data_IF_157678477188
#
_entry.id   IF_157678477188
#
_cell.length_a   1.000
_cell.length_b   1.000
_cell.length_c   1.000
_cell.angle_alpha   90.00
_cell.angle_beta   90.00
_cell.angle_gamma   90.00
#
_symmetry.space_group_name_H-M   'P 1'
#
loop_
_entity.id
_entity.type
_entity.pdbx_description
1 polymer ?
#
# COMPACT_ATOMS: atom_id res chain seq x y z
N UNK A 1 11.80 -18.40 -30.47
CA UNK A 1 10.65 -18.42 -29.99
C UNK A 1 10.62 -17.05 -29.41
N UNK A 2 9.76 -15.98 -29.76
CA UNK A 2 10.56 -14.58 -29.67
C UNK A 2 8.87 -14.32 -28.43
N UNK A 3 9.99 -13.49 -27.70
CA UNK A 3 9.48 -12.92 -25.79
C UNK A 3 8.42 -12.38 -26.59
N UNK A 4 6.72 -12.02 -26.55
CA UNK A 4 5.79 -10.87 -26.55
C UNK A 4 6.26 -10.07 -25.55
N UNK A 5 6.57 -8.89 -25.45
CA UNK A 5 6.92 -7.49 -24.75
C UNK A 5 5.21 -7.81 -24.14
N UNK A 6 5.07 -7.84 -22.75
CA UNK A 6 3.47 -7.49 -22.26
C UNK A 6 3.67 -6.28 -21.97
N UNK A 7 3.70 -5.02 -22.81
CA UNK A 7 3.05 -3.79 -22.55
C UNK A 7 2.18 -3.65 -21.27
N UNK A 8 2.38 -3.60 -19.61
CA UNK A 8 1.62 -3.64 -18.93
C UNK A 8 1.38 -2.32 -18.39
N UNK A 9 1.25 -1.51 -18.94
CA UNK A 9 1.28 0.05 -18.84
C UNK A 9 2.46 1.06 -19.81
N UNK A 10 2.12 0.90 -20.73
CA UNK A 10 2.54 1.35 -21.47
C UNK A 10 1.70 2.30 -22.37
N UNK A 11 2.11 3.80 -22.83
CA UNK A 11 1.23 4.85 -22.65
C UNK A 11 -0.13 4.93 -22.19
N UNK A 12 -0.23 6.52 -21.76
CA UNK A 12 -2.08 6.51 -21.48
C UNK A 12 -2.53 6.42 -22.79
N UNK A 13 -3.17 4.58 -22.25
CA UNK A 13 -4.31 4.10 -23.28
C UNK A 13 -5.48 5.54 -22.85
N UNK A 14 -5.82 5.96 -24.38
CA UNK A 14 -6.44 6.96 -24.41
C UNK A 14 -7.68 6.20 -23.89
N UNK A 15 -8.22 6.61 -22.59
CA UNK A 15 -9.20 5.64 -21.61
C UNK A 15 -10.26 6.16 -22.83
N UNK A 16 -11.04 5.26 -23.29
CA UNK A 16 -12.49 5.66 -24.07
C UNK A 16 -13.60 5.90 -22.75
N UNK A 17 -13.00 6.00 -21.87
CA UNK A 17 -14.30 7.00 -20.97
C UNK A 17 -14.44 8.74 -21.42
N UNK A 18 -14.51 9.17 -22.06
CA UNK A 18 -14.73 10.98 -22.26
C UNK A 18 -14.68 11.35 -20.75
N UNK A 19 -13.23 12.11 -20.31
CA UNK A 19 -13.41 13.20 -19.62
C UNK A 19 -14.94 13.59 -19.63
N UNK A 20 -15.65 13.85 -18.26
CA UNK A 20 -16.62 15.06 -18.85
C UNK A 20 -16.24 16.25 -19.04
N UNK A 21 -17.16 16.81 -19.92
CA UNK A 21 -15.90 18.00 -20.85
C UNK A 21 -16.55 19.09 -19.92
N UNK A 22 -16.32 19.48 -18.72
CA UNK A 22 -17.01 20.49 -18.09
C UNK A 22 -16.79 20.46 -16.40
N UNK A 23 -15.00 19.88 -15.98
CA UNK A 23 -14.77 19.84 -14.95
C UNK A 23 -13.48 20.47 -15.38
N UNK A 24 -13.26 21.67 -14.89
CA UNK A 24 -12.08 21.98 -14.06
C UNK A 24 -10.93 20.90 -13.48
N UNK A 25 -10.33 20.10 -13.75
CA UNK A 25 -9.71 19.39 -12.87
C UNK A 25 -8.96 19.81 -11.29
N UNK A 26 -9.59 18.85 -10.63
CA UNK A 26 -9.54 19.20 -9.26
C UNK A 26 -7.69 19.00 -8.80
N UNK A 27 -7.34 19.08 -10.00
CA UNK A 27 -5.85 18.88 -10.15
C UNK A 27 -5.40 17.44 -10.03
N UNK A 28 -3.74 17.27 -9.82
CA UNK A 28 -2.64 16.16 -10.48
C UNK A 28 -2.63 15.53 -9.11
N UNK A 29 -3.13 13.83 -8.87
CA UNK A 29 -2.35 13.28 -8.18
C UNK A 29 -1.09 12.41 -8.38
N UNK A 30 0.36 12.62 -8.42
CA UNK A 30 1.35 11.92 -8.96
C UNK A 30 1.09 10.34 -7.76
N UNK A 31 0.79 9.43 -8.35
CA UNK A 31 1.32 8.10 -7.47
C UNK A 31 2.23 7.21 -8.01
N UNK A 32 3.31 6.65 -7.10
CA UNK A 32 4.35 6.03 -7.30
C UNK A 32 4.08 4.42 -7.17
N UNK A 33 4.01 4.03 -8.04
CA UNK A 33 4.32 2.49 -7.80
C UNK A 33 6.00 1.61 -7.70
N UNK A 34 5.91 1.15 -6.11
CA UNK A 34 7.77 1.03 -6.10
C UNK A 34 7.36 -0.59 -5.98
N UNK A 35 8.47 -0.40 -7.69
CA UNK A 35 9.01 -1.70 -7.70
C UNK A 35 8.01 -2.99 -8.09
N UNK A 36 7.28 -2.30 -9.13
CA UNK A 36 6.46 -3.42 -9.98
C UNK A 36 6.45 -4.95 -10.03
N UNK A 37 7.96 -4.98 -10.61
CA UNK A 37 8.52 -6.01 -11.02
C UNK A 37 9.02 -6.59 -9.76
N UNK A 38 9.19 -6.37 -9.15
CA UNK A 38 10.17 -7.24 -8.18
C UNK A 38 8.98 -7.70 -6.82
N UNK A 39 8.56 -6.29 -6.41
CA UNK A 39 7.48 -6.56 -5.47
C UNK A 39 6.36 -6.11 -5.05
N UNK A 40 5.50 -6.95 -6.31
CA UNK A 40 3.89 -7.05 -6.33
C UNK A 40 3.45 -8.62 -6.69
N UNK A 41 3.41 -9.57 -5.90
CA UNK A 41 3.17 -10.61 -5.21
C UNK A 41 1.87 -10.60 -4.89
N UNK A 42 0.66 -11.70 -5.53
CA UNK A 42 -0.34 -11.96 -4.45
C UNK A 42 -1.49 -10.61 -5.21
N UNK A 43 -0.89 -10.02 -6.34
CA UNK A 43 -2.03 -9.15 -7.19
C UNK A 43 -2.06 -7.67 -6.43
N UNK A 44 -1.20 -7.10 -5.81
CA UNK A 44 -0.74 -5.95 -5.22
C UNK A 44 -0.65 -4.52 -6.39
N UNK A 45 -0.36 -4.73 -7.27
CA UNK A 45 -0.50 -3.85 -8.37
C UNK A 45 -2.39 -3.59 -8.14
N UNK A 46 -3.34 -4.12 -7.96
CA UNK A 46 -4.56 -4.00 -8.20
C UNK A 46 -4.93 -2.96 -7.00
N UNK A 47 -4.12 -2.56 -5.98
CA UNK A 47 -4.13 -1.47 -5.07
C UNK A 47 -3.71 0.14 -6.25
N UNK A 48 -2.86 0.34 -6.74
CA UNK A 48 -2.28 1.12 -7.86
C UNK A 48 -3.45 1.62 -8.74
N UNK A 49 -4.02 0.47 -9.21
CA UNK A 49 -5.06 0.77 -10.31
C UNK A 49 -6.40 0.64 -9.46
N UNK A 50 -6.50 0.78 -8.39
CA UNK A 50 -7.64 1.04 -7.47
C UNK A 50 -7.58 2.63 -7.48
N UNK A 51 -7.07 2.59 -6.82
CA UNK A 51 -6.60 4.46 -6.12
C UNK A 51 -6.41 5.09 -7.95
N UNK A 52 -5.85 4.83 -9.03
CA UNK A 52 -5.62 5.68 -9.88
C UNK A 52 -7.46 5.65 -10.40
N UNK A 53 -8.14 4.78 -10.72
CA UNK A 53 -9.23 4.80 -10.92
C UNK A 53 -10.43 5.67 -9.90
N UNK A 54 -10.09 5.63 -8.05
CA UNK A 54 -11.00 5.88 -7.84
C UNK A 54 -10.70 7.78 -7.78
N UNK A 55 -8.98 8.14 -7.87
CA UNK A 55 -8.86 9.41 -8.08
C UNK A 55 -9.09 10.12 -9.56
N UNK A 56 -9.56 9.34 -10.47
CA UNK A 56 -10.56 9.57 -11.61
C UNK A 56 -12.04 10.29 -11.21
N UNK A 57 -12.42 9.49 -10.59
CA UNK A 57 -13.83 9.43 -10.20
C UNK A 57 -13.96 10.71 -9.23
N UNK A 58 -13.27 10.78 -8.41
CA UNK A 58 -13.02 12.07 -7.21
C UNK A 58 -12.83 13.52 -7.73
N UNK A 59 -12.48 13.72 -9.02
CA UNK A 59 -12.31 14.82 -10.05
C UNK A 59 -10.75 15.21 -9.75
N UNK A 60 -9.98 14.33 -9.71
CA UNK A 60 -8.66 14.90 -10.00
C UNK A 60 -8.02 13.64 -11.05
N UNK A 61 -6.44 14.19 -11.45
CA UNK A 61 -5.93 13.54 -12.70
C UNK A 61 -4.76 12.47 -12.07
N UNK A 62 -5.20 11.29 -12.07
CA UNK A 62 -3.83 10.73 -11.42
C UNK A 62 -2.55 10.33 -12.68
N UNK A 63 -1.85 11.14 -11.93
CA UNK A 63 -0.45 10.68 -13.17
C UNK A 63 0.33 9.30 -12.41
N UNK A 64 0.57 8.14 -12.69
CA UNK A 64 1.30 7.23 -12.69
C UNK A 64 2.13 7.02 -12.81
N UNK A 65 3.55 7.09 -12.13
CA UNK A 65 4.95 6.62 -12.18
C UNK A 65 5.11 4.82 -11.62
N UNK A 66 6.30 4.65 -11.93
CA UNK A 66 6.71 3.13 -12.03
C UNK A 66 7.66 2.99 -11.65
N UNK A 67 8.63 2.94 -10.78
CA UNK A 67 9.89 3.15 -10.03
C UNK A 67 10.78 1.90 -10.00
N UNK A 68 11.69 1.40 -10.94
CA UNK A 68 12.33 0.29 -10.95
C UNK A 68 13.77 0.88 -10.51
N UNK A 69 14.67 -0.92 -9.81
CA UNK A 69 15.79 0.10 -9.41
C UNK A 69 16.85 0.54 -10.33
N UNK A 70 17.42 1.09 -10.13
CA UNK A 70 18.69 2.28 -10.81
C UNK A 70 17.75 3.20 -11.84
N UNK A 71 16.75 3.59 -11.63
CA UNK A 71 15.66 4.99 -12.43
C UNK A 71 16.08 6.03 -11.73
N UNK A 72 15.52 6.85 -11.90
CA UNK A 72 15.42 8.44 -11.51
C UNK A 72 13.94 8.53 -10.90
N UNK A 73 14.09 8.78 -9.29
CA UNK A 73 12.91 8.92 -8.51
C UNK A 73 11.90 9.87 -9.03
N UNK A 74 10.77 10.00 -9.40
CA UNK A 74 10.59 11.24 -9.62
C UNK A 74 10.38 12.58 -9.00
N UNK A 75 9.95 13.24 -9.28
CA UNK A 75 10.35 14.86 -8.42
C UNK A 75 9.11 15.41 -7.61
N UNK A 76 7.85 15.15 -8.54
CA UNK A 76 6.52 15.17 -7.94
C UNK A 76 6.11 13.47 -7.36
N UNK A 77 5.54 13.81 -6.25
CA UNK A 77 5.38 12.66 -5.30
C UNK A 77 3.78 12.67 -4.51
N UNK A 78 2.54 12.53 -4.79
CA UNK A 78 1.77 12.24 -3.43
C UNK A 78 0.58 11.45 -2.66
N UNK A 79 1.80 10.36 -3.45
CA UNK A 79 1.06 9.18 -2.79
C UNK A 79 2.10 7.58 -3.18
N UNK A 80 2.24 6.88 -2.08
CA UNK A 80 3.54 6.14 -3.00
C UNK A 80 2.28 4.64 -2.57
N UNK A 81 2.51 3.46 -3.25
CA UNK A 81 2.22 2.07 -3.07
C UNK A 81 3.60 1.20 -3.35
N UNK A 82 3.48 0.58 -2.31
CA UNK A 82 4.67 -0.50 -2.35
C UNK A 82 4.53 -2.33 -1.93
N UNK A 83 4.08 -3.27 -2.77
CA UNK A 83 3.62 -4.35 -2.80
C UNK A 83 4.49 -5.41 -2.16
N UNK A 84 4.11 -6.81 -2.03
CA UNK A 84 4.78 -7.92 -1.41
C UNK A 84 5.61 -8.25 -2.25
N UNK A 85 6.64 -9.09 -1.34
CA UNK A 85 7.92 -9.76 -2.54
C UNK A 85 8.22 -10.45 -1.81
N UNK A 86 9.05 -11.91 -2.20
CA UNK A 86 9.81 -13.11 -1.63
C UNK A 86 11.38 -12.30 -1.36
N UNK A 87 12.04 -12.84 -0.39
CA UNK A 87 13.07 -12.14 0.31
C UNK A 87 14.04 -12.39 -0.85
N UNK A 88 14.01 -12.65 -1.88
CA UNK A 88 14.73 -12.72 -3.04
C UNK A 88 14.45 -11.06 -4.13
N UNK A 89 12.98 -10.72 -3.82
CA UNK A 89 13.02 -9.08 -4.25
C UNK A 89 13.33 -8.49 -3.16
N UNK A 90 13.25 -8.41 -2.07
CA UNK A 90 13.45 -7.72 -0.86
C UNK A 90 14.93 -7.23 -1.32
N UNK A 91 15.84 -8.56 -1.33
CA UNK A 91 16.88 -8.01 -1.71
C UNK A 91 17.97 -7.35 -2.82
N UNK A 92 16.90 -8.08 -4.00
CA UNK A 92 16.73 -7.23 -5.26
C UNK A 92 17.00 -5.47 -5.25
N UNK A 93 15.84 -5.21 -4.78
CA UNK A 93 15.04 -3.68 -4.15
C UNK A 93 16.20 -3.23 -3.18
N UNK A 94 17.20 -3.85 -2.42
CA UNK A 94 17.54 -3.21 -0.85
C UNK A 94 18.62 -2.08 -1.25
N UNK A 95 19.18 -1.98 -2.41
CA UNK A 95 20.25 -1.05 -2.28
C UNK A 95 19.83 0.07 -3.34
N UNK A 96 18.68 0.23 -3.95
CA UNK A 96 17.95 1.37 -4.70
C UNK A 96 17.24 1.64 -3.59
N UNK A 97 16.62 1.21 -3.02
CA UNK A 97 15.57 1.87 -1.56
C UNK A 97 16.49 2.77 -0.89
N UNK A 98 18.19 2.43 -0.77
CA UNK A 98 19.43 2.96 0.38
C UNK A 98 19.39 4.03 -0.37
N UNK A 99 19.49 4.27 -2.00
CA UNK A 99 19.49 5.30 -2.51
C UNK A 99 18.29 6.51 -2.70
N UNK A 100 17.03 6.04 -2.79
CA UNK A 100 15.74 6.78 -2.94
C UNK A 100 15.27 6.83 -0.96
N UNK A 101 16.07 6.42 -0.65
CA UNK A 101 15.54 6.18 0.97
C UNK A 101 15.49 7.61 1.91
N UNK A 102 16.11 8.47 1.67
CA UNK A 102 16.40 9.81 2.24
C UNK A 102 14.93 10.42 1.35
N UNK A 103 14.79 10.61 0.20
CA UNK A 103 13.81 10.65 -0.36
C UNK A 103 11.85 10.51 0.20
N UNK A 104 12.30 8.80 0.32
CA UNK A 104 11.17 8.59 1.03
C UNK A 104 11.05 8.60 2.56
N UNK A 105 11.99 9.12 3.41
CA UNK A 105 11.79 9.76 4.75
C UNK A 105 10.88 11.05 4.07
N UNK A 106 11.58 12.02 3.45
CA UNK A 106 11.17 13.40 3.28
C UNK A 106 9.90 13.52 3.23
N UNK A 107 9.49 12.70 1.94
CA UNK A 107 8.06 12.29 1.44
C UNK A 107 6.88 12.43 2.72
N UNK A 108 7.46 11.06 3.74
CA UNK A 108 6.23 10.46 4.88
C UNK A 108 6.62 12.52 5.84
N UNK A 109 7.63 12.57 6.34
CA UNK A 109 7.30 14.00 6.73
C UNK A 109 6.61 15.34 6.43
N UNK A 110 6.67 14.95 5.09
CA UNK A 110 6.47 16.04 4.53
C UNK A 110 4.94 15.97 4.10
N UNK A 111 4.31 14.46 4.68
CA UNK A 111 2.72 14.68 4.32
C UNK A 111 2.31 13.64 3.65
N UNK A 112 2.47 12.90 2.03
CA UNK A 112 2.66 12.34 1.32
C UNK A 112 1.74 11.32 2.07
N UNK A 113 0.71 10.42 1.49
CA UNK A 113 0.38 9.51 1.72
C UNK A 113 1.11 7.87 0.84
N UNK A 114 1.19 6.91 2.06
CA UNK A 114 2.30 5.52 2.04
C UNK A 114 1.23 4.66 2.40
N UNK A 115 1.33 3.46 1.32
CA UNK A 115 0.54 2.24 1.67
C UNK A 115 1.43 1.11 1.18
N UNK A 116 2.12 0.08 2.06
CA UNK A 116 3.79 -0.52 1.99
C UNK A 116 2.68 -2.10 1.91
N UNK A 117 2.90 -2.61 1.72
CA UNK A 117 2.42 -4.15 2.01
C UNK A 117 3.54 -5.36 1.88
N UNK A 118 3.14 -6.08 2.88
CA UNK A 118 4.09 -7.23 3.29
C UNK A 118 5.62 -6.80 3.04
N UNK A 119 6.46 -7.03 1.88
CA UNK A 119 7.65 -7.12 2.08
C UNK A 119 8.25 -5.58 2.06
N UNK A 120 7.08 -4.90 1.64
CA UNK A 120 7.50 -3.32 1.50
C UNK A 120 7.08 -3.09 2.63
N UNK A 121 5.89 -3.11 3.14
CA UNK A 121 6.18 -3.08 4.98
C UNK A 121 7.06 -3.37 6.07
N UNK A 122 7.99 -4.67 5.43
CA UNK A 122 9.19 -4.74 6.53
C UNK A 122 10.43 -4.02 6.47
N UNK A 123 10.43 -3.70 4.88
CA UNK A 123 11.41 -2.88 4.34
C UNK A 123 11.39 -1.23 4.89
N UNK A 124 10.34 -0.92 4.99
CA UNK A 124 10.12 0.64 6.00
C UNK A 124 10.52 0.80 7.34
N UNK A 125 10.13 -0.74 7.62
CA UNK A 125 10.68 -0.79 9.03
C UNK A 125 12.29 -0.58 9.50
N UNK A 126 12.58 -0.72 10.43
CA UNK A 126 14.27 -0.42 10.88
C UNK A 126 14.89 -1.62 10.47
N UNK A 127 14.25 -3.30 10.69
CA UNK A 127 14.98 -4.18 9.88
C UNK A 127 13.98 -5.20 9.54
N UNK A 128 14.47 -6.02 8.89
CA UNK A 128 13.85 -7.37 8.11
C UNK A 128 15.27 -8.14 8.51
N UNK A 129 15.03 -9.13 9.41
CA UNK A 129 16.01 -10.62 9.56
C UNK A 129 15.69 -11.65 9.14
N UNK A 130 15.93 -12.03 7.90
CA UNK A 130 15.49 -13.68 7.41
C UNK A 130 16.03 -14.78 8.12
N UNK A 131 15.22 -15.67 8.09
CA UNK A 131 15.11 -17.14 8.78
C UNK A 131 16.48 -17.61 8.93
N UNK A 132 17.26 -17.49 7.94
CA UNK A 132 18.86 -17.49 7.75
C UNK A 132 19.49 -16.50 8.97
N UNK A 133 19.21 -15.43 9.39
CA UNK A 133 19.72 -14.82 10.20
C UNK A 133 20.44 -13.12 9.40
N UNK A 134 20.35 -13.54 7.99
CA UNK A 134 20.71 -12.31 7.30
C UNK A 134 19.58 -10.55 7.79
N UNK A 135 20.32 -9.69 8.34
CA UNK A 135 19.43 -8.60 8.45
C UNK A 135 19.16 -7.66 7.47
N UNK A 136 18.25 -7.55 6.76
CA UNK A 136 18.55 -6.13 5.68
C UNK A 136 17.96 -4.85 6.51
N UNK A 137 18.77 -3.69 6.35
CA UNK A 137 18.38 -2.67 7.06
C UNK A 137 16.90 -2.11 6.43
N UNK A 138 15.94 -1.75 6.78
CA UNK A 138 14.80 -0.72 6.61
C UNK A 138 15.14 0.58 6.71
N UNK A 139 13.98 1.21 6.02
CA UNK A 139 14.01 2.81 6.14
C UNK A 139 14.05 3.79 7.74
N UNK A 140 13.50 2.67 8.34
CA UNK A 140 12.96 3.40 9.56
C UNK A 140 12.12 4.32 9.68
N UNK A 141 11.08 4.10 8.77
CA UNK A 141 9.88 4.99 8.30
C UNK A 141 9.17 5.28 9.43
N UNK A 142 8.64 3.47 9.95
CA UNK A 142 7.62 2.91 10.74
C UNK A 142 8.67 2.59 11.77
N UNK A 143 8.29 2.66 13.05
CA UNK A 143 9.18 1.67 14.10
C UNK A 143 8.34 0.45 14.33
N UNK A 144 9.53 -0.34 13.48
CA UNK A 144 8.59 -1.75 13.23
C UNK A 144 10.31 -2.57 13.34
N UNK A 145 10.64 -3.89 13.77
CA UNK A 145 11.13 -4.53 13.46
C UNK A 145 10.58 -6.34 13.36
N UNK A 146 10.76 -6.58 11.98
CA UNK A 146 10.22 -8.20 11.61
C UNK A 146 11.59 -9.25 11.75
N UNK A 147 11.01 -10.53 12.42
CA UNK A 147 11.68 -11.19 12.14
C UNK A 147 11.07 -12.24 11.29
N UNK A 148 12.02 -13.15 10.97
CA UNK A 148 11.36 -14.38 9.46
C UNK A 148 11.37 -15.28 10.56
N UNK A 149 10.53 -16.40 9.84
CA UNK A 149 9.77 -17.56 10.49
C UNK A 149 9.46 -18.89 9.66
N UNK A 150 9.86 -19.82 9.74
CA UNK A 150 9.79 -20.65 8.71
C UNK A 150 8.29 -21.25 8.89
N UNK A 151 7.44 -21.04 9.97
CA UNK A 151 5.94 -21.04 9.83
C UNK A 151 5.21 -19.87 9.19
N UNK A 152 4.62 -19.96 8.36
CA UNK A 152 3.46 -18.74 7.41
C UNK A 152 2.67 -18.75 8.30
N UNK A 153 1.59 -17.10 8.52
CA UNK A 153 0.43 -17.02 8.41
C UNK A 153 -0.09 -16.79 7.48
N UNK A 154 -1.09 -17.56 7.36
CA UNK A 154 -2.30 -17.61 6.52
C UNK A 154 -3.94 -17.68 6.43
N UNK A 155 -3.93 -16.38 5.92
CA UNK A 155 -5.59 -16.94 6.55
C UNK A 155 -6.22 -15.61 5.88
N UNK A 156 -7.46 -15.48 5.68
CA UNK A 156 -8.35 -13.83 5.71
C UNK A 156 -8.23 -13.36 7.09
N UNK A 157 -8.41 -11.92 7.03
CA UNK A 157 -8.28 -10.65 8.36
C UNK A 157 -9.11 -10.31 8.64
N UNK A 158 -9.78 -9.77 9.62
CA UNK A 158 -10.80 -8.91 9.68
C UNK A 158 -10.06 -7.95 10.81
N UNK A 159 -9.92 -6.76 10.63
CA UNK A 159 -9.30 -5.59 11.55
C UNK A 159 -10.78 -4.41 11.70
N UNK A 160 -10.62 -4.32 12.69
CA UNK A 160 -11.00 -2.50 13.81
C UNK A 160 -9.75 -1.52 13.13
N UNK A 161 -9.92 -0.26 12.65
CA UNK A 161 -9.18 0.67 12.34
C UNK A 161 -10.16 1.87 12.44
N UNK A 162 -8.94 3.14 12.64
CA UNK A 162 -9.59 4.64 12.33
C UNK A 162 -10.89 4.61 11.44
N UNK A 163 -10.66 3.85 10.09
CA UNK A 163 -11.28 4.29 9.10
C UNK A 163 -12.17 2.65 9.09
N UNK A 164 -12.68 2.23 10.00
CA UNK A 164 -13.64 1.40 9.93
C UNK A 164 -12.97 -0.41 9.65
N UNK A 165 -14.30 -1.28 9.85
CA UNK A 165 -13.76 -2.33 9.57
C UNK A 165 -12.59 -2.57 8.27
N UNK A 166 -11.45 -3.47 8.49
CA UNK A 166 -10.99 -3.54 7.13
C UNK A 166 -10.48 -5.17 6.63
N UNK A 167 -11.00 -5.84 5.55
CA UNK A 167 -10.79 -7.22 5.64
C UNK A 167 -9.86 -7.03 4.21
N UNK A 168 -8.92 -8.55 4.51
CA UNK A 168 -8.04 -8.68 3.53
C UNK A 168 -7.62 -10.16 4.01
N UNK A 169 -6.43 -10.61 3.17
CA UNK A 169 -5.82 -11.85 3.44
C UNK A 169 -4.40 -11.56 3.81
N UNK A 170 -3.76 -12.48 4.96
CA UNK A 170 -2.43 -12.30 5.56
C UNK A 170 -1.85 -13.81 4.68
N UNK A 171 -0.31 -13.80 4.23
CA UNK A 171 0.36 -14.74 3.51
C UNK A 171 1.67 -14.20 3.70
N UNK A 172 2.09 -14.13 5.18
CA UNK A 172 3.33 -13.90 5.45
C UNK A 172 4.19 -14.51 6.00
N UNK A 173 5.59 -15.15 6.73
CA UNK A 173 6.42 -15.68 7.39
C UNK A 173 6.53 -14.42 8.19
N UNK A 174 6.98 -13.34 8.32
CA UNK A 174 7.79 -12.55 9.19
C UNK A 174 6.48 -12.54 10.34
N UNK A 175 7.47 -12.10 11.40
CA UNK A 175 6.89 -11.57 12.76
C UNK A 175 7.48 -10.51 13.11
N UNK A 176 6.16 -9.76 13.00
CA UNK A 176 6.53 -7.71 13.67
C UNK A 176 6.49 -7.21 14.71
N UNK A 177 7.59 -6.78 15.33
CA UNK A 177 7.04 -6.22 16.51
C UNK A 177 6.74 -4.28 16.83
N UNK A 178 6.16 -4.12 16.85
CA UNK A 178 6.19 -2.39 17.03
C UNK A 178 6.71 -2.18 18.34
N UNK A 179 8.06 -0.83 17.84
CA UNK A 179 8.61 -0.21 18.42
C UNK A 179 8.09 0.83 19.99
N UNK A 180 8.32 0.91 20.74
CA UNK A 180 7.43 2.03 21.58
C UNK A 180 7.00 3.36 20.83
N UNK A 181 5.67 3.68 21.36
CA UNK A 181 5.07 4.08 20.83
C UNK A 181 4.57 4.18 19.79
N UNK A 182 5.13 3.49 18.42
CA UNK A 182 4.59 2.85 17.31
C UNK A 182 2.56 2.33 17.31
N UNK A 183 1.67 3.27 16.52
CA UNK A 183 0.99 2.71 16.28
C UNK A 183 0.65 1.51 15.19
N UNK A 184 -0.28 0.84 16.00
CA UNK A 184 -0.55 -0.58 14.82
C UNK A 184 -1.68 0.59 13.98
N UNK A 185 -1.86 -0.13 12.42
CA UNK A 185 -2.53 0.37 11.38
C UNK A 185 -4.11 -0.51 12.15
N UNK A 186 -4.17 -1.63 12.85
CA UNK A 186 -5.61 -1.92 13.52
C UNK A 186 -5.35 -3.22 14.60
N UNK A 187 -6.48 -3.29 14.62
CA UNK A 187 -6.91 -4.32 16.08
C UNK A 187 -7.22 -5.72 15.76
N UNK A 188 -6.92 -6.73 15.15
CA UNK A 188 -7.52 -7.93 14.52
C UNK A 188 -8.54 -8.51 15.50
N UNK A 189 -9.10 -9.27 14.92
CA UNK A 189 -10.90 -9.40 15.31
C UNK A 189 -10.89 -10.85 14.55
N UNK A 190 -9.87 -11.18 13.14
CA UNK A 190 -9.64 -12.51 13.09
C UNK A 190 -8.58 -12.55 12.33
N UNK A 191 -7.89 -13.34 12.35
CA UNK A 191 -6.57 -13.47 11.59
C UNK A 191 -5.29 -13.68 12.75
N UNK A 192 -4.01 -13.87 12.35
CA UNK A 192 -2.52 -13.94 12.85
C UNK A 192 -2.20 -12.46 12.90
N UNK A 193 -2.40 -11.46 11.91
CA UNK A 193 -1.70 -9.94 11.83
C UNK A 193 -0.57 -9.80 12.04
N UNK A 194 -0.11 -9.22 13.03
CA UNK A 194 1.58 -8.75 13.09
C UNK A 194 2.64 -9.84 13.18
N UNK A 195 2.11 -10.85 14.17
CA UNK A 195 2.94 -11.84 15.26
C UNK A 195 1.94 -12.80 15.78
N UNK A 196 0.83 -12.77 15.42
CA UNK A 196 -0.03 -13.81 15.85
C UNK A 196 -0.18 -13.99 17.65
N UNK A 197 0.54 -13.05 18.37
CA UNK A 197 0.20 -12.78 19.10
C UNK A 197 -0.40 -12.08 20.07
N UNK A 198 -0.19 -10.54 20.00
CA UNK A 198 -0.49 -9.41 20.29
C UNK A 198 -1.52 -8.51 19.61
N UNK A 199 -2.28 -9.55 18.93
CA UNK A 199 -3.64 -8.82 18.76
C UNK A 199 -3.78 -7.42 17.70
N UNK A 200 -2.38 -7.14 17.28
CA UNK A 200 -2.17 -6.22 15.94
C UNK A 200 -1.95 -6.80 14.97
N UNK A 201 -2.17 -5.67 13.85
CA UNK A 201 -1.89 -5.72 12.35
C UNK A 201 -1.41 -4.46 11.74
N UNK A 202 -0.31 -4.49 11.30
CA UNK A 202 0.25 -3.16 10.42
C UNK A 202 0.67 -2.03 11.49
N UNK A 203 1.32 -1.28 11.02
CA UNK A 203 1.52 -0.28 11.55
C UNK A 203 1.09 0.94 10.70
N UNK A 204 0.63 1.91 11.68
CA UNK A 204 0.56 3.54 10.92
C UNK A 204 1.74 4.70 11.60
N UNK A 205 1.87 5.48 11.15
CA UNK A 205 2.66 6.83 11.65
C UNK A 205 2.26 7.88 10.36
N UNK A 206 1.37 8.94 10.78
CA UNK A 206 0.44 9.77 10.21
C UNK A 206 -0.27 9.69 8.49
N UNK A 207 0.76 9.53 7.21
CA UNK A 207 -0.22 8.95 6.20
C UNK A 207 0.55 7.74 5.54
N UNK A 208 1.29 7.18 6.68
CA UNK A 208 2.01 6.19 6.08
C UNK A 208 1.12 4.62 6.36
N UNK A 209 1.07 3.86 5.71
CA UNK A 209 -0.08 2.73 6.48
C UNK A 209 1.23 1.52 5.93
N UNK A 210 1.55 0.88 6.94
CA UNK A 210 2.14 -0.50 6.77
C UNK A 210 1.23 -1.90 7.42
N UNK A 211 1.23 -3.33 6.37
CA UNK A 211 0.54 -4.06 6.22
C UNK A 211 0.57 -5.06 5.47
N UNK A 212 0.48 -6.63 6.23
CA UNK A 212 0.60 -7.24 5.88
C UNK A 212 -0.64 -8.29 4.22
N UNK A 213 -1.49 -7.17 5.04
CA UNK A 213 -3.16 -7.33 4.18
C UNK A 213 -2.65 -7.64 2.24
N UNK A 214 -2.64 -8.56 1.91
CA UNK A 214 -3.65 -9.18 0.16
C UNK A 214 -4.55 -8.78 -0.03
N UNK A 215 -4.93 -8.73 -1.14
CA UNK A 215 -6.20 -9.23 -1.73
C UNK A 215 -6.10 -8.58 -3.02
N UNK A 216 -6.05 -7.77 -3.65
CA UNK A 216 -5.74 -6.84 -3.10
C UNK A 216 -6.20 -6.04 -2.58
N UNK A 217 -5.35 -4.91 -0.84
CA UNK A 217 -6.42 -4.53 -0.03
C UNK A 217 -7.52 -3.21 -0.52
N UNK A 218 -7.21 -2.82 -1.08
CA UNK A 218 -8.12 -1.32 -1.40
C UNK A 218 -9.50 -1.83 -1.93
N UNK A 219 -9.56 -2.26 -3.18
CA UNK A 219 -10.88 -2.84 -3.72
C UNK A 219 -11.67 -3.34 -2.81
N UNK A 220 -11.68 -4.24 -2.13
CA UNK A 220 -12.37 -4.41 -1.11
C UNK A 220 -12.79 -3.80 0.59
N UNK A 221 -11.94 -2.51 0.48
CA UNK A 221 -11.98 -1.64 1.36
C UNK A 221 -12.03 0.21 0.90
N UNK A 222 -13.06 0.32 0.61
CA UNK A 222 -13.18 1.97 -0.19
C UNK A 222 -13.12 2.74 0.53
N UNK A 223 -13.33 2.57 1.67
CA UNK A 223 -13.31 3.92 2.94
C UNK A 223 -11.59 3.71 3.10
N UNK A 224 -11.01 2.71 3.21
CA UNK A 224 -9.70 3.18 3.13
C UNK A 224 -8.71 3.60 1.73
N UNK A 225 -9.40 3.33 0.74
CA UNK A 225 -8.75 3.82 -0.61
C UNK A 225 -9.08 5.39 -0.67
N UNK A 226 -10.23 5.61 -0.06
CA UNK A 226 -10.61 7.26 0.21
C UNK A 226 -9.82 7.78 1.01
N UNK A 227 -9.54 7.29 1.98
CA UNK A 227 -8.40 7.84 3.09
C UNK A 227 -6.97 8.35 2.50
N UNK A 228 -6.40 7.28 2.04
CA UNK A 228 -5.31 7.37 1.42
C UNK A 228 -5.39 9.02 0.02
N UNK A 229 -6.69 8.53 -0.67
CA UNK A 229 -6.76 9.65 -1.61
C UNK A 229 -7.18 11.24 -0.84
N UNK A 230 -7.79 11.06 0.47
CA UNK A 230 -8.09 12.05 0.66
C UNK A 230 -6.28 13.07 1.05
N UNK A 231 -5.66 12.30 1.77
CA UNK A 231 -4.30 12.27 2.18
C UNK A 231 -3.64 13.01 0.80
N UNK A 232 -3.51 12.28 0.05
CA UNK A 232 -2.58 12.17 -1.42
C UNK A 232 -3.06 13.76 -1.84
N UNK A 233 -4.57 14.26 -2.18
CA UNK A 233 -5.20 15.45 -2.64
C UNK A 233 -4.86 16.70 -1.77
N UNK A 234 -4.89 16.45 -0.51
CA UNK A 234 -4.25 17.58 0.60
C UNK A 234 -3.08 17.56 0.48
N UNK A 235 -2.05 16.81 0.13
CA UNK A 235 -0.70 17.43 0.02
C UNK A 235 -0.42 17.89 -1.43
N UNK A 236 -0.84 17.45 -2.59
CA UNK A 236 -0.99 17.81 -3.89
C UNK A 236 -1.33 19.24 -4.14
N UNK A 237 -2.61 19.44 -3.28
CA UNK A 237 -3.19 21.09 -3.94
C UNK A 237 -2.95 21.97 -2.52
N UNK A 238 -2.80 21.54 -1.03
CA UNK A 238 -2.41 22.21 -0.09
C UNK A 238 -3.89 22.29 0.31
N UNK A 239 -5.12 22.10 -0.14
CA UNK A 239 -6.46 22.41 0.05
C UNK A 239 -7.10 20.93 0.58
N UNK A 240 -8.44 21.63 1.30
CA UNK A 240 -9.09 20.12 1.97
C UNK A 240 -9.55 18.96 0.66
N UNK A 241 -9.53 17.82 1.16
CA UNK A 241 -9.95 16.74 -0.29
C UNK A 241 -11.57 16.93 0.31
N UNK A 242 -12.05 16.93 -1.14
CA UNK A 242 -13.45 17.67 -1.77
C UNK A 242 -13.31 15.89 -2.18
N UNK A 243 -14.27 15.12 -1.70
CA UNK A 243 -14.31 14.17 -2.55
C UNK A 243 -15.59 13.92 -3.40
N UNK A 244 -16.24 13.17 -4.81
CA UNK A 244 -16.78 12.84 -5.63
C UNK A 244 -18.11 11.79 -5.55
N UNK A 245 -18.99 11.83 -5.71
CA UNK A 245 -19.93 11.03 -5.23
C UNK A 245 -19.47 9.56 -5.80
N UNK A 246 -19.58 8.40 -5.35
CA UNK A 246 -18.91 7.13 -5.66
C UNK A 246 -19.96 6.27 -4.70
N UNK A 247 -20.55 5.17 -6.28
CA UNK A 247 -21.14 4.56 -6.02
C UNK A 247 -20.59 2.82 -5.49
N UNK A 248 -20.34 2.89 -3.96
CA UNK A 248 -19.55 1.35 -3.86
C UNK A 248 -20.50 0.69 -2.46
N UNK A 249 -21.97 0.57 -2.91
CA UNK A 249 -22.59 0.03 -2.01
C UNK A 249 -22.57 -1.77 -2.17
N UNK A 250 -22.05 -2.18 -3.56
CA UNK A 250 -21.73 -3.24 -3.63
C UNK A 250 -20.20 -3.85 -3.35
N UNK A 251 -19.12 -3.20 -3.33
CA UNK A 251 -17.94 -3.20 -2.34
C UNK A 251 -18.22 -3.37 -1.18
N UNK A 252 -19.29 -2.39 -0.58
CA UNK A 252 -19.50 -1.67 1.02
C UNK A 252 -20.24 -3.52 1.75
N UNK A 253 -21.10 -3.74 0.86
CA UNK A 253 -22.06 -5.41 0.90
C UNK A 253 -20.96 -6.42 1.26
N UNK A 254 -20.13 -6.66 0.53
CA UNK A 254 -19.27 -7.48 -0.21
C UNK A 254 -18.30 -8.07 1.29
N UNK A 255 -17.97 -6.71 1.65
CA UNK A 255 -16.99 -6.51 2.87
C UNK A 255 -17.70 -6.77 4.43
N UNK A 256 -19.09 -6.35 4.53
CA UNK A 256 -19.93 -7.09 5.40
C UNK A 256 -20.25 -8.04 5.43
N UNK A 257 -20.72 -8.62 4.44
CA UNK A 257 -20.16 -10.06 4.15
C UNK A 257 -19.43 -11.10 4.62
N UNK A 258 -17.88 -10.86 3.96
CA UNK A 258 -16.97 -11.15 4.65
C UNK A 258 -16.81 -11.24 6.18
N UNK A 259 -16.62 -10.02 6.83
CA UNK A 259 -16.99 -9.98 8.28
C UNK A 259 -17.80 -10.60 8.91
N UNK A 260 -18.96 -10.68 8.59
CA UNK A 260 -20.27 -11.54 9.03
C UNK A 260 -19.70 -12.74 8.93
N UNK A 261 -19.40 -13.14 8.36
CA UNK A 261 -18.83 -15.00 7.92
C UNK A 261 -17.87 -15.24 8.89
N UNK A 262 -16.39 -14.26 9.12
CA UNK A 262 -15.62 -14.67 9.87
C UNK A 262 -15.80 -14.46 11.31
N UNK A 263 -16.23 -13.90 11.57
CA UNK A 263 -17.04 -13.65 12.91
C UNK A 263 -18.12 -14.24 14.04
N UNK A 264 -18.71 -14.69 12.70
CA UNK A 264 -19.67 -16.11 13.35
C UNK A 264 -19.03 -17.07 13.43
#
# INVERSE_FOLDING_TARGET
MTTRDVTILGEPAKSGLPADPGQEGKGEIHLVHLYPREMSIYGDLGNTRCLAARIRRHGYVPVVHQHHPGEPFPERVDLVVGGGGQDSGQVKVEADLAVIGDRLRALADEGAAMLMICGMYQLFGNAFITVEGKRLPGLGILDVTTQGNEKRMIGPVVLTTEHGDVVGYENHSGSTTLGPGQAPFGRVRHGMGNNGTDGTEGAIRDHVIGSYLHGPILPANPQLADALIGWAAEHATGSPFVPGELDDEVARQAQQRQVRRLLT
#
